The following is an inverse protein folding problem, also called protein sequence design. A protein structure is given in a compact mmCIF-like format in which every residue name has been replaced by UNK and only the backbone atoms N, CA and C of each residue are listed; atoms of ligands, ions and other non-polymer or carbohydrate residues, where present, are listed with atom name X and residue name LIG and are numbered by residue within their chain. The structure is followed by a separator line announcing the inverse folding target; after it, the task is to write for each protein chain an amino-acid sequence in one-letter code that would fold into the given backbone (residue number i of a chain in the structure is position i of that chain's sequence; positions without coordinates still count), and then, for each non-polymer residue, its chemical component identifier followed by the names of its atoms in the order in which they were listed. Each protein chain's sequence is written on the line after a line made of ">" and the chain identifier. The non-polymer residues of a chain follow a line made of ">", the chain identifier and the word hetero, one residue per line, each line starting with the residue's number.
data_IF_338428052092
#
_entry.id   IF_338428052092
#
_cell.length_a   1.000
_cell.length_b   1.000
_cell.length_c   1.000
_cell.angle_alpha   90.00
_cell.angle_beta   90.00
_cell.angle_gamma   90.00
#
_symmetry.space_group_name_H-M   'P 1'
#
loop_
_entity.id
_entity.type
_entity.pdbx_description
1 polymer ?
#
# COMPACT_ATOMS: atom_id res chain seq x y z
N UNK A 1 17.79 7.13 -4.39
CA UNK A 1 18.04 7.52 -3.00
C UNK A 1 17.31 6.90 -2.22
N UNK A 2 17.19 6.08 -1.66
CA UNK A 2 16.35 5.64 -0.45
C UNK A 2 16.23 6.63 1.08
N UNK A 3 15.19 7.06 1.28
CA UNK A 3 15.01 8.05 2.38
C UNK A 3 15.15 7.32 3.60
N UNK A 4 16.13 7.61 5.05
CA UNK A 4 15.68 6.64 5.66
C UNK A 4 14.54 5.99 6.51
N UNK A 5 13.63 6.86 6.39
CA UNK A 5 12.77 6.75 7.61
C UNK A 5 11.56 5.59 6.46
N UNK A 6 12.06 5.26 4.88
CA UNK A 6 11.50 4.25 4.29
C UNK A 6 11.71 3.45 4.71
N UNK A 7 13.08 3.27 4.67
CA UNK A 7 14.13 1.83 4.93
C UNK A 7 13.62 1.41 6.03
N UNK A 8 13.11 2.07 7.39
CA UNK A 8 12.87 1.44 8.85
C UNK A 8 11.35 1.21 8.58
N UNK A 9 10.38 1.63 8.07
CA UNK A 9 9.53 1.11 7.21
C UNK A 9 8.86 -0.17 6.67
N UNK A 10 10.12 -0.65 5.90
CA UNK A 10 9.59 -1.70 4.85
C UNK A 10 10.94 -2.93 5.02
N UNK A 11 10.14 -4.22 4.98
CA UNK A 11 11.09 -4.69 4.92
C UNK A 11 12.16 -5.24 4.24
N UNK A 12 12.81 -5.71 4.08
CA UNK A 12 14.37 -6.58 2.97
C UNK A 12 13.48 -6.61 1.71
N UNK A 13 12.29 -7.36 1.28
CA UNK A 13 12.28 -8.05 0.68
C UNK A 13 10.93 -6.39 -0.20
N UNK A 14 10.61 -5.86 1.10
CA UNK A 14 9.42 -4.80 0.25
C UNK A 14 10.45 -3.75 -0.24
N UNK A 15 11.94 -3.08 0.12
CA UNK A 15 12.83 -2.73 0.07
C UNK A 15 13.21 -3.16 -1.35
N UNK A 16 13.61 -4.26 -1.80
CA UNK A 16 13.62 -4.87 -3.27
C UNK A 16 13.13 -4.31 -4.46
N UNK A 17 11.91 -4.83 -3.97
CA UNK A 17 10.61 -4.25 -5.10
C UNK A 17 10.17 -2.72 -4.97
N UNK A 18 10.57 -1.94 -4.29
CA UNK A 18 10.58 -0.08 -3.87
C UNK A 18 12.19 0.28 -4.76
N UNK A 19 12.50 -0.64 -5.56
CA UNK A 19 13.86 -0.51 -6.05
C UNK A 19 13.30 0.13 -7.88
N UNK A 20 12.06 -0.91 -8.05
CA UNK A 20 11.24 -0.68 -9.12
C UNK A 20 10.54 0.52 -9.18
N UNK A 21 9.99 0.93 -7.68
CA UNK A 21 9.37 2.25 -7.81
C UNK A 21 9.88 3.61 -8.85
N UNK A 22 8.96 3.40 -9.93
CA UNK A 22 9.26 4.73 -10.94
C UNK A 22 8.42 5.99 -10.31
N UNK A 23 7.55 6.19 -10.01
CA UNK A 23 6.38 6.98 -9.01
C UNK A 23 5.32 7.06 -8.08
N UNK A 24 5.27 7.75 -7.46
CA UNK A 24 4.17 8.02 -6.38
C UNK A 24 3.06 8.78 -6.50
N UNK A 25 2.24 8.72 -6.13
CA UNK A 25 1.07 9.84 -6.16
C UNK A 25 -0.01 10.08 -5.35
N UNK A 26 -0.36 10.98 -4.55
CA UNK A 26 -1.39 10.90 -3.61
C UNK A 26 -2.20 11.90 -4.02
N UNK A 27 -3.93 11.55 -4.40
CA UNK A 27 -5.15 12.15 -5.04
C UNK A 27 -5.90 12.17 -3.54
N UNK A 28 -6.14 13.81 -3.17
CA UNK A 28 -6.99 13.55 -2.44
C UNK A 28 -8.53 13.76 -3.08
N UNK A 29 -9.37 12.64 -2.00
CA UNK A 29 -10.67 12.78 -2.62
C UNK A 29 -11.29 14.09 -2.98
N UNK A 30 -12.56 14.18 -3.01
CA UNK A 30 -13.08 15.77 -3.71
C UNK A 30 -13.64 16.72 -2.55
N UNK A 31 -14.02 15.74 -1.13
CA UNK A 31 -13.68 16.45 -0.12
C UNK A 31 -12.50 16.01 0.22
N UNK A 32 -11.67 16.90 0.74
CA UNK A 32 -10.13 16.35 1.10
C UNK A 32 -10.74 15.83 2.63
N UNK A 33 -11.44 15.84 3.59
CA UNK A 33 -12.03 14.82 4.44
C UNK A 33 -12.13 13.57 4.40
N UNK A 34 -13.13 13.53 3.15
CA UNK A 34 -13.68 11.87 3.02
C UNK A 34 -12.81 10.92 2.41
N UNK A 35 -11.20 11.55 2.58
CA UNK A 35 -10.40 10.27 2.15
C UNK A 35 -9.49 11.14 0.94
N UNK A 36 -8.02 9.39 0.87
CA UNK A 36 -7.71 10.12 0.05
C UNK A 36 -6.72 8.64 -1.02
N UNK A 37 -6.13 8.56 -1.86
CA UNK A 37 -5.69 7.28 -2.82
C UNK A 37 -4.41 7.66 -2.68
N UNK A 38 -3.44 6.44 -2.49
CA UNK A 38 -2.02 6.75 -2.40
C UNK A 38 -2.13 5.47 -3.65
N UNK A 39 -1.23 5.88 -5.21
CA UNK A 39 -1.29 5.40 -6.22
C UNK A 39 0.44 5.37 -6.44
N UNK A 40 0.89 4.24 -6.43
CA UNK A 40 2.26 3.63 -6.55
C UNK A 40 2.36 2.88 -8.45
N UNK A 41 3.51 3.65 -9.18
CA UNK A 41 3.91 3.43 -10.36
C UNK A 41 4.80 2.25 -10.12
N UNK A 42 5.28 0.98 -10.65
CA UNK A 42 5.96 0.17 -10.71
C UNK A 42 6.67 0.30 -12.17
N UNK A 43 8.03 0.08 -12.31
CA UNK A 43 8.71 0.19 -13.73
C UNK A 43 8.66 -2.06 -13.69
N UNK A 44 9.18 -2.77 -14.68
CA UNK A 44 8.60 -3.88 -15.37
C UNK A 44 9.49 -4.73 -13.98
N UNK A 45 8.88 -5.59 -13.10
CA UNK A 45 10.01 -6.07 -12.01
C UNK A 45 9.59 -7.58 -12.10
N UNK A 46 10.97 -8.52 -11.01
CA UNK A 46 10.52 -9.91 -11.71
C UNK A 46 9.61 -10.33 -10.09
N UNK A 47 9.04 -9.31 -9.22
CA UNK A 47 8.28 -9.84 -8.17
C UNK A 47 6.51 -10.10 -8.39
N UNK A 48 5.83 -8.75 -9.03
CA UNK A 48 4.35 -9.05 -9.68
C UNK A 48 4.51 -8.28 -11.17
N UNK A 49 3.24 -8.64 -11.54
CA UNK A 49 2.48 -8.19 -13.15
C UNK A 49 1.81 -6.60 -13.13
N UNK A 50 2.02 -6.42 -11.86
CA UNK A 50 1.04 -5.31 -11.90
C UNK A 50 2.04 -3.78 -11.76
N UNK A 51 1.58 -2.65 -12.81
CA UNK A 51 2.59 -1.61 -13.00
C UNK A 51 1.88 -0.57 -12.38
N UNK A 52 0.50 -0.52 -11.86
CA UNK A 52 0.20 0.52 -10.73
C UNK A 52 -0.55 -0.15 -9.63
N UNK A 53 -0.24 0.40 -8.62
CA UNK A 53 -0.73 -0.27 -7.22
C UNK A 53 -1.21 0.75 -6.03
N UNK A 54 -2.65 0.98 -6.25
CA UNK A 54 -3.24 1.80 -5.47
C UNK A 54 -3.75 1.46 -4.14
N UNK A 55 -3.68 2.35 -3.18
CA UNK A 55 -4.36 2.25 -2.00
C UNK A 55 -5.28 3.56 -1.73
N UNK A 56 -6.68 2.90 -1.35
CA UNK A 56 -7.47 4.47 -1.01
C UNK A 56 -7.90 3.97 0.23
N UNK A 57 -8.09 5.06 0.29
CA UNK A 57 -8.50 5.26 2.16
C UNK A 57 -9.92 6.41 2.10
N UNK A 58 -10.73 5.53 2.71
CA UNK A 58 -12.24 6.49 2.97
C UNK A 58 -12.31 6.73 4.25
N UNK A 59 -12.48 7.40 4.52
CA UNK A 59 -13.59 8.41 5.92
C UNK A 59 -14.65 8.22 5.81
N UNK A 60 -15.38 7.64 6.62
CA UNK A 60 -16.79 7.94 6.73
C UNK A 60 -17.32 8.93 7.80
N UNK A 61 -18.56 9.56 7.88
CA UNK A 61 -18.86 10.30 8.97
C UNK A 61 -19.18 9.62 10.22
N UNK A 62 -18.93 8.29 10.78
CA UNK A 62 -18.79 7.78 11.78
C UNK A 62 -18.18 7.68 12.64
N UNK A 63 -16.72 7.90 11.72
CA UNK A 63 -15.02 7.84 12.10
C UNK A 63 -15.03 6.25 11.16
N UNK A 64 -15.59 5.71 11.17
CA UNK A 64 -15.54 4.34 10.52
C UNK A 64 -14.51 4.71 8.87
N UNK A 65 -13.34 3.72 8.66
CA UNK A 65 -12.43 3.84 7.45
C UNK A 65 -12.55 2.42 7.21
N UNK A 66 -13.04 2.73 5.77
CA UNK A 66 -12.77 1.72 4.96
C UNK A 66 -11.36 1.82 3.56
N UNK A 67 -10.68 1.06 3.49
CA UNK A 67 -9.92 1.06 2.88
C UNK A 67 -9.92 -0.31 1.66
N UNK A 68 -9.68 0.38 0.68
CA UNK A 68 -9.48 -0.37 -0.53
C UNK A 68 -7.78 -0.96 -0.95
N UNK A 69 -7.23 -1.43 -1.53
CA UNK A 69 -6.31 -1.79 -2.49
C UNK A 69 -6.56 -2.72 -3.81
N UNK A 70 -5.46 -2.42 -4.95
CA UNK A 70 -5.48 -3.27 -5.61
C UNK A 70 -4.65 -4.76 -5.02
N UNK A 71 -5.27 -5.55 -5.34
CA UNK A 71 -5.10 -6.99 -5.78
C UNK A 71 -3.76 -7.04 -6.58
N UNK A 72 -2.91 -7.65 -6.00
CA UNK A 72 -1.39 -8.13 -6.08
C UNK A 72 -1.07 -9.39 -7.17
N UNK A 73 -1.17 -9.58 -8.91
CA UNK A 73 -0.55 -10.49 -9.24
C UNK A 73 0.82 -10.47 -9.55
N UNK A 74 1.41 -11.80 -8.23
CA UNK A 74 2.46 -12.03 -7.77
C UNK A 74 2.67 -13.06 -9.63
N UNK A 75 4.01 -12.84 -9.45
CA UNK A 75 4.71 -14.00 -10.53
C UNK A 75 5.36 -15.47 -9.63
N UNK A 76 5.49 -16.31 -10.31
CA UNK A 76 5.59 -17.90 -9.79
C UNK A 76 6.88 -17.57 -8.37
N UNK A 77 6.16 -18.09 -7.77
CA UNK A 77 7.75 -17.92 -6.77
C UNK A 77 7.61 -17.02 -5.78
N UNK A 78 7.44 -15.85 -6.47
CA UNK A 78 6.98 -14.27 -5.34
C UNK A 78 6.01 -13.72 -4.75
N UNK A 79 4.78 -14.07 -4.52
CA UNK A 79 4.16 -14.38 -3.72
C UNK A 79 4.15 -14.71 -2.26
N UNK A 80 3.35 -14.17 -0.93
CA UNK A 80 3.61 -14.80 -0.17
C UNK A 80 2.70 -16.06 -0.01
N UNK A 81 4.06 -17.14 0.79
CA UNK A 81 3.47 -18.46 0.92
C UNK A 81 2.26 -18.86 1.37
N UNK A 82 1.28 -18.05 2.37
CA UNK A 82 0.20 -18.50 2.85
C UNK A 82 -0.35 -17.64 2.25
N UNK A 83 -1.67 -18.04 1.53
CA UNK A 83 -2.41 -17.20 0.34
C UNK A 83 -3.30 -16.16 1.30
N UNK A 84 -2.99 -15.16 2.49
CA UNK A 84 -3.61 -14.31 2.82
C UNK A 84 -3.36 -13.27 1.73
N UNK A 85 -4.07 -13.63 0.34
CA UNK A 85 -5.16 -12.62 -0.30
C UNK A 85 -5.65 -11.91 0.56
N UNK A 86 -5.12 -10.44 0.96
CA UNK A 86 -5.78 -9.72 1.64
C UNK A 86 -7.05 -8.92 1.34
N UNK A 87 -7.51 -9.74 0.80
CA UNK A 87 -8.71 -9.78 0.08
C UNK A 87 -9.64 -9.92 1.59
N UNK A 88 -10.72 -9.39 2.20
CA UNK A 88 -11.79 -9.19 2.96
C UNK A 88 -10.65 -8.79 4.69
N UNK A 89 -11.03 -7.59 4.83
CA UNK A 89 -10.91 -7.56 6.56
C UNK A 89 -9.47 -7.24 6.82
N UNK A 90 -8.80 -6.01 6.61
CA UNK A 90 -7.45 -5.84 6.72
C UNK A 90 -7.92 -4.69 7.70
N UNK A 91 -8.45 -4.56 8.76
CA UNK A 91 -8.78 -3.59 10.46
C UNK A 91 -8.23 -4.43 11.04
N UNK A 92 -6.61 -4.21 11.29
CA UNK A 92 -5.22 -4.24 12.10
C UNK A 92 -3.92 -3.88 11.45
N UNK A 93 -3.72 -2.99 10.91
CA UNK A 93 -2.22 -2.57 11.37
C UNK A 93 -2.26 -0.92 11.82
N UNK A 94 -2.96 -1.02 13.04
CA UNK A 94 -1.75 0.09 14.46
C UNK A 94 -1.59 0.99 13.74
N UNK A 95 -2.62 2.48 13.68
CA UNK A 95 -1.98 4.03 14.18
C UNK A 95 -2.64 4.15 15.67
N UNK A 96 -2.75 3.63 16.54
CA UNK A 96 -2.36 4.05 17.66
C UNK A 96 -1.51 4.52 18.11
N UNK A 97 -0.76 5.64 17.94
CA UNK A 97 0.00 6.42 18.39
C UNK A 97 -0.42 7.09 19.80
N UNK A 98 -0.10 6.66 20.90
CA UNK A 98 -0.27 6.84 22.17
C UNK A 98 -0.32 8.03 22.71
N UNK A 99 -1.97 8.28 23.24
CA UNK A 99 -2.06 9.74 24.27
C UNK A 99 -0.66 10.53 24.38
N UNK A 100 -0.70 11.27 24.73
CA UNK A 100 0.15 12.65 25.26
C UNK A 100 -0.81 14.34 25.40
#
# INVERSE_FOLDING_TARGET
>A
MSHPALCELLNVEDQKIFKYLGSHDVEDNKDVKSGYSITFNFNPNPYFQNTKLTKTFTFLEEGTTKITATPIKWKEGKGLPNGLDHDKNGNKRWFMRDGH
#
